data_IF_130981458507
#
_entry.id   IF_130981458507
#
_cell.length_a   1.000
_cell.length_b   1.000
_cell.length_c   1.000
_cell.angle_alpha   90.00
_cell.angle_beta   90.00
_cell.angle_gamma   90.00
#
_symmetry.space_group_name_H-M   'P 1'
#
loop_
_entity.id
_entity.type
_entity.pdbx_description
1 polymer ?
#
# COMPACT_ATOMS: atom_id res chain seq x y z
N UNK A 1 -22.03 -2.65 2.05
CA UNK A 1 -21.32 -3.31 2.66
C UNK A 1 -19.80 -2.77 2.39
N UNK A 2 -19.14 -1.66 4.00
CA UNK A 2 -18.07 -1.26 4.18
C UNK A 2 -16.81 -1.87 4.02
N UNK A 3 -16.67 -3.20 4.54
CA UNK A 3 -15.50 -3.75 5.06
C UNK A 3 -14.35 -3.13 4.11
N UNK A 4 -14.40 -3.99 2.93
CA UNK A 4 -12.98 -3.92 1.90
C UNK A 4 -12.74 -1.94 1.59
N UNK A 5 -12.46 -1.29 3.00
CA UNK A 5 -12.26 -0.05 2.98
C UNK A 5 -10.97 -0.06 3.30
N UNK A 6 -10.09 1.77 2.75
CA UNK A 6 -9.29 2.02 3.99
C UNK A 6 -9.17 2.97 4.47
N UNK A 7 -9.22 3.16 6.08
CA UNK A 7 -9.95 4.27 6.62
C UNK A 7 -9.63 3.97 7.97
N UNK A 8 -7.85 3.52 8.03
CA UNK A 8 -7.05 3.73 9.26
C UNK A 8 -7.34 4.59 10.34
N UNK A 9 -7.44 3.96 11.47
CA UNK A 9 -7.40 4.74 12.41
C UNK A 9 -6.41 4.69 13.36
N UNK A 10 -5.34 5.63 14.20
CA UNK A 10 -4.21 5.20 15.28
C UNK A 10 -4.66 5.44 16.50
N UNK A 11 -4.61 4.65 17.18
CA UNK A 11 -4.82 4.27 18.63
C UNK A 11 -3.84 4.40 19.43
N UNK A 12 -4.03 5.41 20.18
CA UNK A 12 -3.04 5.93 21.31
C UNK A 12 -3.01 5.39 22.74
N UNK A 13 -2.19 5.01 23.12
CA UNK A 13 -2.16 4.97 24.95
C UNK A 13 -2.82 5.98 25.44
N UNK A 14 -3.90 5.48 26.17
CA UNK A 14 -4.01 6.76 27.44
C UNK A 14 -3.24 7.88 27.68
N UNK A 15 -2.55 7.91 28.12
CA UNK A 15 -1.30 8.36 28.49
C UNK A 15 -0.53 9.36 27.72
N UNK A 16 -0.70 8.76 26.81
CA UNK A 16 0.38 9.11 25.80
C UNK A 16 -0.92 10.25 24.80
N UNK A 17 -1.77 9.76 24.33
CA UNK A 17 -2.44 10.90 24.39
C UNK A 17 -3.19 12.28 24.98
N UNK A 18 -3.17 11.58 26.28
CA UNK A 18 -3.44 12.58 26.84
C UNK A 18 -2.05 13.98 26.89
N UNK A 19 -0.77 13.27 27.48
CA UNK A 19 -0.07 13.91 26.71
C UNK A 19 0.23 15.05 25.80
N UNK A 20 -0.06 14.62 24.32
CA UNK A 20 -0.01 15.48 23.29
C UNK A 20 -0.71 16.15 23.29
N UNK A 21 -1.95 15.54 23.35
CA UNK A 21 -3.71 16.53 23.59
C UNK A 21 -3.57 17.76 24.64
N UNK A 22 -2.55 17.62 25.35
CA UNK A 22 -2.02 18.74 26.34
C UNK A 22 -0.98 20.17 25.94
N UNK A 23 0.01 19.04 24.94
CA UNK A 23 1.22 19.49 24.46
C UNK A 23 0.66 20.69 23.07
N UNK A 24 -0.11 19.70 22.39
CA UNK A 24 -0.52 20.37 20.89
C UNK A 24 -1.76 21.37 21.03
N UNK A 25 -2.79 20.82 21.89
CA UNK A 25 -4.09 21.01 22.19
C UNK A 25 -5.08 19.99 20.79
N UNK A 26 -6.00 19.38 21.57
CA UNK A 26 -6.85 18.72 21.15
C UNK A 26 -7.22 18.16 19.94
N UNK A 27 -7.68 19.53 19.33
CA UNK A 27 -8.23 19.51 17.78
C UNK A 27 -6.78 19.36 16.77
N UNK A 28 -5.99 20.03 17.19
CA UNK A 28 -4.47 20.16 16.43
C UNK A 28 -4.00 18.84 16.09
N UNK A 29 -4.12 17.97 17.66
CA UNK A 29 -3.36 16.44 17.76
C UNK A 29 -4.29 15.33 17.54
N UNK A 30 -5.47 15.53 17.15
CA UNK A 30 -6.77 15.05 16.09
C UNK A 30 -6.54 14.94 14.52
N UNK A 31 -5.84 16.35 14.52
CA UNK A 31 -5.23 16.52 12.79
C UNK A 31 -4.10 15.51 12.62
N UNK A 32 -3.13 15.87 13.40
CA UNK A 32 -1.83 15.14 13.75
C UNK A 32 -2.20 13.58 13.14
N UNK A 33 -2.78 13.50 14.11
CA UNK A 33 -3.44 11.74 14.68
C UNK A 33 -3.67 10.86 13.44
N UNK A 34 -4.76 11.56 12.43
CA UNK A 34 -5.46 10.99 11.27
C UNK A 34 -4.26 11.66 10.13
N UNK A 35 -3.69 12.28 10.22
CA UNK A 35 -2.63 12.33 9.23
C UNK A 35 -1.40 11.34 9.27
N UNK A 36 -1.15 11.19 10.63
CA UNK A 36 0.30 9.66 10.77
C UNK A 36 -0.42 8.75 10.25
N UNK A 37 -1.91 8.45 10.17
CA UNK A 37 -2.81 7.28 9.89
C UNK A 37 -2.53 7.05 8.21
N UNK A 38 -2.23 7.97 7.70
CA UNK A 38 -1.92 7.99 6.28
C UNK A 38 -0.32 8.39 5.54
N UNK A 39 0.04 7.43 4.48
CA UNK A 39 1.10 7.86 3.78
C UNK A 39 1.24 9.08 3.12
N UNK A 40 2.80 9.60 2.96
CA UNK A 40 2.43 11.03 2.19
C UNK A 40 2.70 10.49 0.56
N UNK A 41 1.97 11.35 0.23
CA UNK A 41 1.57 11.11 -1.17
C UNK A 41 3.12 11.64 -2.28
N UNK A 42 4.20 11.84 -1.39
CA UNK A 42 5.40 12.21 -1.76
C UNK A 42 6.37 11.29 -1.91
N UNK A 43 6.99 11.04 -2.71
CA UNK A 43 8.55 10.02 -2.25
C UNK A 43 9.47 10.86 -3.05
N UNK A 44 10.32 11.19 -1.55
CA UNK A 44 11.53 11.83 -1.86
C UNK A 44 12.92 11.10 -1.96
N UNK A 45 13.39 11.55 -2.98
CA UNK A 45 14.59 10.99 -3.31
C UNK A 45 16.20 11.46 -3.36
N UNK A 46 17.34 11.52 -2.28
CA UNK A 46 18.53 12.15 -2.40
C UNK A 46 19.07 11.37 -3.53
N UNK A 47 19.43 12.21 -4.74
CA UNK A 47 20.32 12.00 -5.97
C UNK A 47 21.97 12.01 -5.21
N UNK A 48 22.19 10.85 -5.29
CA UNK A 48 23.81 10.88 -5.03
C UNK A 48 24.89 11.64 -6.07
N UNK A 49 25.25 12.88 -6.06
CA UNK A 49 25.86 13.90 -6.85
C UNK A 49 27.39 13.65 -6.97
N UNK A 50 28.16 12.70 -6.11
CA UNK A 50 29.34 11.54 -6.35
C UNK A 50 29.15 11.06 -7.45
N UNK A 51 27.91 10.50 -8.44
CA UNK A 51 28.09 9.23 -9.36
C UNK A 51 26.93 10.32 -10.41
N UNK A 52 26.16 11.61 -10.25
CA UNK A 52 25.26 11.80 -11.27
C UNK A 52 24.59 13.07 -11.05
N UNK A 53 24.47 13.40 -11.72
CA UNK A 53 23.72 15.15 -11.68
C UNK A 53 21.76 15.05 -11.40
N UNK A 54 21.51 16.05 -10.51
CA UNK A 54 20.14 15.85 -10.18
C UNK A 54 19.45 16.11 -11.55
N UNK A 55 19.81 16.67 -12.97
CA UNK A 55 19.34 16.70 -13.87
C UNK A 55 19.16 15.33 -14.43
N UNK A 56 19.75 14.90 -14.58
CA UNK A 56 20.33 13.31 -15.23
C UNK A 56 19.39 12.63 -14.51
N UNK A 57 19.42 12.43 -13.48
CA UNK A 57 18.76 11.64 -12.62
C UNK A 57 17.02 11.93 -12.87
N UNK A 58 16.85 12.92 -12.72
CA UNK A 58 15.41 13.67 -13.21
C UNK A 58 14.76 12.69 -14.25
N UNK A 59 15.66 13.22 -15.42
CA UNK A 59 14.88 12.59 -16.41
C UNK A 59 15.02 10.82 -16.93
N UNK A 60 16.14 10.01 -15.84
CA UNK A 60 15.97 8.96 -15.79
C UNK A 60 14.60 8.28 -15.50
N UNK A 61 14.60 8.87 -14.01
CA UNK A 61 13.52 8.71 -13.12
C UNK A 61 11.71 8.87 -14.13
N UNK A 62 11.78 10.34 -14.78
CA UNK A 62 10.79 10.20 -15.59
C UNK A 62 10.30 9.14 -16.81
N UNK A 63 11.66 8.93 -17.65
CA UNK A 63 11.56 8.05 -18.26
C UNK A 63 10.91 6.34 -17.44
N UNK A 64 11.29 6.11 -16.35
CA UNK A 64 11.21 5.11 -15.70
C UNK A 64 9.59 4.76 -14.86
N UNK A 65 9.51 6.04 -14.72
CA UNK A 65 7.62 6.70 -14.17
C UNK A 65 6.68 6.66 -15.22
N UNK A 66 7.28 6.75 -16.60
CA UNK A 66 6.52 6.81 -17.37
C UNK A 66 6.34 5.85 -18.39
N UNK A 67 7.46 4.62 -18.30
CA UNK A 67 6.85 3.17 -18.75
C UNK A 67 6.59 2.44 -17.95
N UNK A 68 6.60 2.61 -16.54
CA UNK A 68 5.72 2.02 -15.35
C UNK A 68 3.99 2.20 -15.34
N UNK A 69 3.66 3.55 -15.74
CA UNK A 69 2.56 4.19 -16.08
C UNK A 69 1.83 3.51 -17.31
N UNK A 70 2.41 3.25 -18.46
CA UNK A 70 2.22 2.36 -19.52
C UNK A 70 1.91 0.96 -19.12
N UNK A 71 2.59 0.17 -18.28
CA UNK A 71 2.89 -1.46 -17.73
C UNK A 71 1.79 -1.71 -16.87
N UNK A 72 1.22 -0.61 -16.43
CA UNK A 72 0.09 -1.00 -15.53
C UNK A 72 -1.20 -0.96 -16.34
N UNK A 73 -1.50 -0.71 -17.79
CA UNK A 73 -2.46 -0.36 -18.51
C UNK A 73 -2.46 -1.94 -19.64
N UNK A 74 -3.71 -2.73 -19.34
CA UNK A 74 -3.48 -4.32 -20.02
C UNK A 74 -2.60 -4.45 -21.58
N UNK A 75 -2.35 -5.83 -21.36
CA UNK A 75 -2.37 -6.33 -22.73
C UNK A 75 -3.71 -6.62 -23.44
N UNK A 76 -3.66 -6.19 -24.58
CA UNK A 76 -4.90 -6.50 -25.37
C UNK A 76 -6.14 -5.37 -25.99
N UNK A 77 -6.25 -4.21 -26.47
CA UNK A 77 -7.01 -4.11 -27.85
C UNK A 77 -6.50 -2.57 -28.51
N UNK A 78 -6.39 -2.81 -29.86
CA UNK A 78 -6.40 -1.78 -30.76
C UNK A 78 -6.74 -0.81 -30.62
N UNK A 79 -5.53 0.44 -31.32
CA UNK A 79 -5.23 1.40 -31.45
C UNK A 79 -6.63 2.13 -32.11
N UNK A 80 -7.58 2.87 -32.19
CA UNK A 80 -9.00 3.72 -32.46
C UNK A 80 -8.36 4.83 -32.46
N UNK A 81 -7.93 5.93 -32.99
CA UNK A 81 -7.71 7.16 -33.49
C UNK A 81 -8.77 7.80 -33.16
N UNK A 82 -9.11 8.86 -31.85
CA UNK A 82 -10.10 9.90 -32.00
C UNK A 82 -9.56 10.90 -30.96
N UNK A 83 -9.09 12.08 -31.47
CA UNK A 83 -9.41 13.87 -31.07
C UNK A 83 -9.81 14.16 -29.67
N UNK A 84 -9.06 15.08 -29.17
CA UNK A 84 -9.48 16.19 -28.55
C UNK A 84 -10.41 16.27 -27.44
N UNK A 85 -9.49 16.38 -26.45
CA UNK A 85 -10.22 16.94 -24.91
C UNK A 85 -8.83 16.92 -23.96
N UNK A 86 -8.86 17.72 -23.04
CA UNK A 86 -7.94 17.70 -21.83
C UNK A 86 -8.58 16.89 -20.85
N UNK A 87 -8.02 15.52 -20.65
CA UNK A 87 -8.35 14.56 -20.08
C UNK A 87 -7.14 14.66 -19.24
N UNK A 88 -6.79 15.20 -18.23
CA UNK A 88 -5.65 14.98 -17.06
C UNK A 88 -5.36 13.50 -16.75
N UNK A 89 -4.75 13.22 -17.63
CA UNK A 89 -3.88 11.31 -17.40
C UNK A 89 -4.00 11.28 -16.10
N UNK A 90 -4.90 10.66 -15.67
CA UNK A 90 -5.01 9.83 -14.52
C UNK A 90 -3.38 8.47 -13.81
N UNK A 91 -2.75 8.97 -14.00
CA UNK A 91 -1.22 7.93 -13.81
C UNK A 91 -0.15 8.77 -14.04
N UNK A 92 -0.17 10.25 -14.49
CA UNK A 92 1.35 10.77 -14.62
C UNK A 92 1.98 10.91 -13.29
N UNK A 93 3.29 10.43 -12.88
CA UNK A 93 3.75 11.14 -11.24
C UNK A 93 4.30 12.38 -11.42
N UNK A 94 4.56 13.15 -10.88
CA UNK A 94 5.06 14.02 -11.45
C UNK A 94 6.65 14.96 -10.74
N UNK A 95 7.17 14.61 -10.83
CA UNK A 95 8.91 14.57 -10.28
C UNK A 95 9.22 15.91 -10.74
N UNK A 96 9.95 16.64 -9.39
CA UNK A 96 9.96 17.95 -9.36
C UNK A 96 11.74 17.93 -8.92
N UNK A 97 12.10 19.71 -8.68
CA UNK A 97 13.41 19.18 -7.96
C UNK A 97 13.23 19.95 -6.94
N UNK A 98 13.77 19.49 -5.23
CA UNK A 98 13.11 20.15 -4.18
C UNK A 98 13.13 21.75 -4.00
N UNK A 99 12.49 22.46 -3.76
CA UNK A 99 12.24 24.01 -4.00
C UNK A 99 12.99 24.99 -2.52
N UNK A 100 13.62 23.98 -1.99
CA UNK A 100 14.28 24.49 -0.52
C UNK A 100 15.83 24.61 -1.04
N UNK A 101 16.44 26.31 -0.59
CA UNK A 101 18.04 26.20 -1.03
C UNK A 101 18.61 25.07 -0.15
N UNK A 102 19.72 24.67 -0.29
CA UNK A 102 20.79 23.68 0.61
C UNK A 102 20.11 22.25 0.16
N UNK A 103 18.84 22.02 -0.59
CA UNK A 103 18.43 20.38 -1.37
C UNK A 103 18.50 20.42 -2.51
N UNK A 104 19.18 20.98 -3.16
CA UNK A 104 19.04 20.87 -4.86
C UNK A 104 19.38 19.47 -5.28
N UNK A 105 19.76 18.66 -4.68
CA UNK A 105 20.05 17.44 -4.09
C UNK A 105 18.86 16.47 -4.52
N UNK A 106 17.93 16.88 -4.02
CA UNK A 106 16.60 16.13 -3.47
C UNK A 106 15.32 15.88 -4.77
N UNK A 107 15.13 14.72 -5.20
CA UNK A 107 13.85 15.01 -6.22
C UNK A 107 12.49 14.55 -5.30
N UNK A 108 11.76 15.24 -5.78
CA UNK A 108 10.19 14.42 -5.02
C UNK A 108 9.39 14.34 -6.11
N UNK A 109 8.72 12.86 -6.27
CA UNK A 109 7.86 12.51 -6.68
C UNK A 109 6.21 12.26 -6.54
N UNK A 110 5.67 12.87 -6.96
CA UNK A 110 4.20 12.87 -6.24
C UNK A 110 3.57 11.99 -6.79
N UNK A 111 3.35 11.19 -6.12
CA UNK A 111 1.85 9.92 -6.43
C UNK A 111 0.30 10.15 -6.32
N UNK A 112 -0.53 9.51 -6.07
CA UNK A 112 -1.93 9.82 -5.70
C UNK A 112 -2.40 9.06 -4.69
N UNK A 113 -3.63 9.11 -4.08
CA UNK A 113 -4.20 8.43 -2.99
C UNK A 113 -5.20 9.37 -1.68
N UNK A 114 -5.79 8.86 -1.37
CA UNK A 114 -6.42 7.42 -1.61
C UNK A 114 -7.33 7.07 -2.26
N UNK A 115 -7.06 6.31 -3.13
CA UNK A 115 -8.20 5.82 -3.96
C UNK A 115 -9.12 4.95 -3.17
N UNK A 116 -10.28 4.95 -3.91
CA UNK A 116 -11.52 4.24 -3.84
C UNK A 116 -11.43 3.20 -4.60
N UNK A 117 -11.32 1.47 -4.46
CA UNK A 117 -10.93 0.32 -4.64
C UNK A 117 -12.26 -0.94 -5.30
N UNK A 118 -12.95 -1.03 -6.03
CA UNK A 118 -14.51 -2.11 -6.01
C UNK A 118 -13.42 -3.29 -5.82
N UNK A 119 -13.88 -3.70 -4.57
CA UNK A 119 -13.42 -5.36 -4.01
C UNK A 119 -15.46 -6.09 -5.05
N UNK A 120 -14.99 -6.81 -5.52
CA UNK A 120 -15.58 -7.58 -6.67
C UNK A 120 -16.68 -8.88 -5.31
N UNK A 121 -17.10 -8.26 -4.29
CA UNK A 121 -18.10 -8.82 -3.29
C UNK A 121 -19.32 -9.45 -3.79
N UNK A 122 -19.77 -10.49 -4.48
CA UNK A 122 -20.73 -11.00 -4.55
C UNK A 122 -21.08 -11.86 -4.02
N UNK A 123 -22.58 -11.82 -3.26
CA UNK A 123 -22.94 -12.76 -2.30
C UNK A 123 -22.58 -14.10 -2.31
N UNK A 124 -22.64 -14.91 -1.42
CA UNK A 124 -21.71 -16.00 -1.44
C UNK A 124 -20.44 -16.28 -2.02
N UNK A 125 -19.61 -15.37 -2.05
CA UNK A 125 -18.37 -15.54 -2.46
C UNK A 125 -17.45 -14.70 -2.28
N UNK A 126 -16.74 -14.41 -0.90
CA UNK A 126 -15.77 -13.39 -0.53
C UNK A 126 -14.44 -13.88 -0.92
N UNK A 127 -13.82 -12.52 -1.61
CA UNK A 127 -12.72 -12.29 -2.27
C UNK A 127 -11.37 -13.23 -1.51
N UNK A 128 -10.58 -14.12 -2.01
CA UNK A 128 -9.61 -14.58 -1.09
C UNK A 128 -9.10 -13.52 -0.96
N UNK A 129 -8.45 -13.87 0.51
CA UNK A 129 -7.57 -12.31 0.96
C UNK A 129 -5.95 -13.37 1.68
N UNK A 130 -5.62 -12.14 1.69
CA UNK A 130 -4.01 -12.15 2.26
C UNK A 130 -3.46 -10.98 3.36
N UNK A 131 -3.09 -11.10 4.42
CA UNK A 131 -2.81 -10.31 5.53
C UNK A 131 -1.28 -10.12 5.49
N UNK A 132 -0.69 -9.15 5.61
CA UNK A 132 0.70 -9.04 5.49
C UNK A 132 0.77 -7.67 6.87
N UNK A 133 2.10 -8.17 7.71
CA UNK A 133 2.56 -7.16 8.57
C UNK A 133 2.95 -5.91 8.15
N UNK A 134 2.62 -5.11 9.56
CA UNK A 134 2.35 -3.74 9.36
C UNK A 134 3.86 -2.81 8.68
N UNK A 135 5.04 -3.37 8.40
CA UNK A 135 6.14 -3.45 7.90
C UNK A 135 6.18 -3.28 6.32
N UNK A 136 5.44 -4.51 5.87
CA UNK A 136 4.59 -4.91 5.14
C UNK A 136 3.70 -3.66 4.12
N UNK A 137 2.61 -3.44 4.61
CA UNK A 137 1.79 -2.78 4.36
C UNK A 137 2.30 -1.30 4.47
N UNK A 138 3.18 -0.59 5.12
CA UNK A 138 4.00 0.46 5.12
C UNK A 138 4.59 0.83 3.79
N UNK A 139 5.43 -0.53 3.06
CA UNK A 139 6.21 -0.47 2.29
C UNK A 139 5.08 -0.63 1.05
N UNK A 140 4.49 -1.50 0.87
CA UNK A 140 3.21 -1.14 -0.11
C UNK A 140 1.95 -0.39 -0.50
N UNK A 141 2.13 0.67 0.78
CA UNK A 141 1.54 1.77 0.15
C UNK A 141 2.53 2.94 0.24
N UNK A 142 3.55 2.42 0.05
CA UNK A 142 4.71 3.56 -0.71
C UNK A 142 5.34 2.51 -1.83
N UNK A 143 4.27 2.30 -3.07
CA UNK A 143 4.46 1.24 -4.04
C UNK A 143 5.32 -0.04 -4.00
N UNK A 144 5.76 -0.55 -2.78
CA UNK A 144 6.02 -1.87 -3.17
C UNK A 144 5.42 -3.32 -3.51
N UNK A 145 6.12 -3.89 -3.61
CA UNK A 145 5.02 -5.65 -4.13
C UNK A 145 5.49 -5.85 -2.68
N UNK A 146 3.86 -6.93 -2.32
CA UNK A 146 4.00 -8.18 -1.32
C UNK A 146 5.08 -8.69 -1.90
N UNK A 147 5.99 -8.97 -0.53
CA UNK A 147 7.26 -10.33 -0.38
C UNK A 147 6.91 -11.16 0.48
N UNK A 148 7.40 -12.33 0.41
CA UNK A 148 6.83 -13.80 1.08
C UNK A 148 6.92 -13.22 2.48
N UNK A 149 8.23 -12.84 2.74
CA UNK A 149 8.75 -12.68 4.57
C UNK A 149 7.58 -11.74 5.28
N UNK A 150 7.00 -10.80 4.60
CA UNK A 150 5.62 -9.88 4.50
C UNK A 150 4.47 -10.56 5.52
N UNK A 151 4.33 -11.92 4.61
CA UNK A 151 2.83 -12.28 4.41
C UNK A 151 2.70 -12.83 6.00
N UNK A 152 1.31 -12.91 7.21
CA UNK A 152 1.09 -13.60 7.99
C UNK A 152 0.44 -14.35 7.29
N UNK A 153 -0.92 -14.52 7.15
CA UNK A 153 -1.43 -15.33 6.82
C UNK A 153 -2.44 -14.97 5.64
N UNK A 154 -3.52 -16.24 4.75
CA UNK A 154 -4.28 -16.53 3.53
C UNK A 154 -5.16 -17.05 3.32
N UNK A 155 -6.27 -16.85 2.45
CA UNK A 155 -7.24 -18.06 2.66
C UNK A 155 -6.72 -19.33 2.02
N UNK A 156 -7.83 -20.34 2.45
CA UNK A 156 -6.83 -21.93 2.33
C UNK A 156 -6.60 -22.06 1.32
N UNK A 157 -7.41 -21.34 0.00
CA UNK A 157 -7.18 -21.92 -1.37
C UNK A 157 -6.90 -21.02 -2.12
N UNK A 158 -5.72 -20.38 -1.79
CA UNK A 158 -4.42 -19.02 -2.33
C UNK A 158 -4.23 -20.20 -3.25
N UNK A 159 -3.97 -19.68 -4.66
CA UNK A 159 -3.31 -20.41 -5.91
C UNK A 159 -2.79 -19.05 -6.75
N UNK A 160 -1.59 -19.73 -7.34
CA UNK A 160 -0.63 -18.58 -8.14
C UNK A 160 -1.70 -18.04 -9.25
N UNK A 161 -2.14 -16.92 -9.58
CA UNK A 161 -3.07 -16.33 -10.10
C UNK A 161 -4.23 -15.90 -10.00
N UNK A 162 -4.60 -16.22 -8.76
CA UNK A 162 -5.43 -15.89 -7.94
C UNK A 162 -5.71 -14.28 -7.64
N UNK A 163 -7.04 -13.45 -7.96
CA UNK A 163 -7.07 -12.21 -7.46
C UNK A 163 -7.38 -12.22 -5.78
N UNK A 164 -6.51 -11.35 -5.19
CA UNK A 164 -6.84 -11.33 -3.62
C UNK A 164 -6.42 -10.05 -3.06
N UNK A 165 -7.57 -9.89 -1.87
CA UNK A 165 -6.91 -8.41 -1.78
C UNK A 165 -6.24 -8.73 -0.55
N UNK A 166 -6.03 -7.40 -0.24
CA UNK A 166 -4.60 -7.68 0.44
C UNK A 166 -4.87 -6.71 2.08
N UNK A 167 -4.91 -6.85 3.12
CA UNK A 167 -4.99 -5.94 4.40
C UNK A 167 -3.58 -6.51 5.44
N UNK A 168 -3.69 -5.33 6.03
CA UNK A 168 -2.89 -5.41 7.35
C UNK A 168 -3.78 -6.16 8.61
N UNK A 169 -2.46 -6.66 9.01
CA UNK A 169 -2.38 -6.73 10.67
C UNK A 169 -2.08 -6.03 11.23
N UNK A 170 -2.80 -4.74 12.12
CA UNK A 170 -2.35 -3.78 12.79
C UNK A 170 -2.45 -4.93 14.51
N UNK A 171 -1.16 -3.96 15.55
CA UNK A 171 -1.52 -3.77 17.22
C UNK A 171 -3.37 -4.04 17.45
N UNK A 172 -4.03 -4.72 18.12
CA UNK A 172 -5.40 -4.16 18.57
C UNK A 172 -5.48 -4.51 20.22
N UNK A 173 -5.86 -3.27 20.87
CA UNK A 173 -5.50 -3.71 22.21
C UNK A 173 -6.49 -5.11 22.54
N UNK A 174 -6.20 -5.85 23.61
CA UNK A 174 -6.68 -7.28 24.25
C UNK A 174 -7.34 -6.91 25.60
N UNK A 175 -8.29 -7.00 25.79
CA UNK A 175 -8.57 -7.37 27.12
C UNK A 175 -8.02 -7.80 27.58
N UNK A 176 -7.30 -7.24 29.01
CA UNK A 176 -6.68 -7.65 30.19
C UNK A 176 -5.26 -7.94 30.16
N UNK A 177 -5.23 -7.89 28.48
CA UNK A 177 -3.36 -8.53 28.33
C UNK A 177 -2.81 -7.01 27.45
N UNK A 178 -3.08 -6.08 27.51
CA UNK A 178 -2.39 -5.16 26.46
C UNK A 178 -2.40 -4.81 25.17
N UNK A 179 -1.47 -4.93 24.40
CA UNK A 179 -1.82 -4.98 23.02
C UNK A 179 -1.17 -6.58 22.06
N UNK A 180 -2.02 -6.91 21.33
CA UNK A 180 -1.58 -8.03 20.21
C UNK A 180 -2.27 -7.84 19.10
N UNK A 181 -1.24 -8.24 18.02
CA UNK A 181 -1.68 -7.92 16.46
C UNK A 181 -2.84 -9.46 16.29
N UNK A 182 -2.93 -10.65 17.10
CA UNK A 182 -3.92 -11.45 16.60
C UNK A 182 -3.70 -12.41 15.94
N UNK A 183 -2.68 -12.23 15.02
CA UNK A 183 -2.91 -12.93 14.03
C UNK A 183 -0.57 -13.50 13.54
N UNK A 184 -0.91 -14.86 14.13
CA UNK A 184 0.79 -15.53 13.85
C UNK A 184 0.78 -15.86 12.48
N UNK A 185 2.19 -16.43 11.60
CA UNK A 185 2.33 -16.30 10.62
C UNK A 185 2.24 -17.66 10.47
N UNK A 186 1.11 -18.28 9.12
CA UNK A 186 0.72 -19.15 8.47
C UNK A 186 -0.50 -19.54 8.90
N UNK A 187 -1.65 -18.44 9.69
CA UNK A 187 -2.74 -18.68 9.94
C UNK A 187 -3.79 -18.73 8.22
N UNK A 188 -4.64 -19.73 8.58
CA UNK A 188 -5.64 -20.07 7.52
C UNK A 188 -6.38 -19.30 7.37
N UNK A 189 -7.43 -18.69 6.60
CA UNK A 189 -8.39 -17.87 6.73
C UNK A 189 -9.42 -18.34 5.97
N UNK A 190 -10.90 -18.80 6.42
CA UNK A 190 -11.54 -19.16 5.66
C UNK A 190 -12.54 -17.75 5.00
N UNK A 191 -12.65 -16.63 5.35
CA UNK A 191 -13.10 -15.60 4.37
C UNK A 191 -14.83 -15.68 4.87
N UNK A 192 -15.31 -15.90 6.20
CA UNK A 192 -16.49 -16.26 6.58
C UNK A 192 -16.66 -15.10 7.69
N UNK A 193 -17.45 -14.38 7.65
CA UNK A 193 -18.18 -13.63 9.21
C UNK A 193 -17.58 -13.97 10.33
N UNK A 194 -17.50 -15.63 10.57
CA UNK A 194 -17.42 -16.14 12.09
C UNK A 194 -16.04 -16.03 12.21
N UNK A 195 -15.01 -15.94 11.32
CA UNK A 195 -13.56 -15.87 11.52
C UNK A 195 -13.42 -14.75 12.34
N UNK A 196 -12.69 -15.13 13.69
CA UNK A 196 -12.17 -14.32 14.68
C UNK A 196 -11.43 -13.01 14.41
N UNK A 197 -11.02 -12.80 13.29
CA UNK A 197 -10.40 -11.88 12.30
C UNK A 197 -11.12 -10.72 11.42
N UNK A 198 -12.75 -11.13 11.28
CA UNK A 198 -13.30 -10.77 10.13
C UNK A 198 -13.69 -9.25 10.96
N UNK A 199 -14.01 -8.77 11.43
CA UNK A 199 -14.29 -7.89 11.81
C UNK A 199 -12.97 -6.86 12.49
N UNK A 200 -12.09 -7.12 12.76
CA UNK A 200 -11.16 -6.64 13.38
C UNK A 200 -10.55 -6.03 11.99
N UNK A 201 -10.53 -6.45 10.44
CA UNK A 201 -9.54 -6.09 8.99
C UNK A 201 -10.28 -4.79 8.64
N UNK A 202 -11.74 -4.63 9.40
CA UNK A 202 -12.38 -3.84 8.44
C UNK A 202 -11.85 -2.20 8.73
N UNK A 203 -11.39 -0.97 7.17
CA UNK A 203 -10.89 -0.08 6.90
C UNK A 203 -9.51 -0.49 6.56
N UNK A 204 -8.83 -1.47 7.14
CA UNK A 204 -7.43 -1.48 6.75
C UNK A 204 -7.35 -2.92 5.35
N UNK A 205 -7.72 -2.67 4.34
CA UNK A 205 -7.62 -3.09 3.10
C UNK A 205 -6.50 -1.98 2.48
N UNK A 206 -5.52 -2.63 1.57
CA UNK A 206 -4.30 -1.55 1.09
C UNK A 206 -4.13 -1.45 -0.37
N UNK A 207 -4.84 -2.76 -0.82
CA UNK A 207 -5.29 -2.76 -2.08
C UNK A 207 -5.52 -4.16 -2.56
N UNK A 208 -5.82 -4.60 -3.90
CA UNK A 208 -5.68 -6.12 -4.67
C UNK A 208 -4.37 -6.11 -5.26
N UNK A 209 -3.94 -7.24 -5.31
CA UNK A 209 -2.93 -7.91 -6.42
C UNK A 209 -3.69 -9.02 -7.03
N UNK A 210 -2.57 -9.53 -7.49
CA UNK A 210 -2.59 -11.11 -8.25
C UNK A 210 -1.51 -11.68 -7.54
N UNK A 211 -2.19 -13.12 -6.90
CA UNK A 211 -0.81 -14.16 -6.23
C UNK A 211 0.02 -14.82 -6.90
N UNK A 212 1.51 -14.60 -6.98
CA UNK A 212 2.66 -15.19 -7.55
C UNK A 212 2.94 -16.50 -6.87
N UNK A 213 2.58 -16.59 -6.00
CA UNK A 213 2.49 -18.53 -5.39
C UNK A 213 1.28 -18.63 -4.72
N UNK A 214 1.22 -19.82 -4.75
CA UNK A 214 -0.27 -20.32 -3.79
C UNK A 214 0.63 -20.54 -2.59
N UNK A 215 -0.83 -20.64 -1.30
CA UNK A 215 -0.15 -20.78 0.08
C UNK A 215 0.48 -21.09 0.34
N UNK A 216 0.65 -22.55 0.03
CA UNK A 216 1.60 -23.36 0.50
C UNK A 216 3.49 -22.93 -0.15
N UNK A 217 3.28 -22.61 -1.52
CA UNK A 217 4.60 -21.96 -1.69
C UNK A 217 4.96 -20.96 -0.51
N UNK A 218 4.08 -19.70 -0.37
CA UNK A 218 4.18 -18.50 0.15
C UNK A 218 4.81 -18.91 1.71
N UNK A 219 4.38 -19.85 2.40
CA UNK A 219 4.87 -20.50 3.71
C UNK A 219 6.15 -21.48 3.20
N UNK A 220 6.00 -21.74 2.71
CA UNK A 220 7.42 -23.02 2.46
C UNK A 220 8.90 -22.21 1.82
N UNK A 221 8.69 -20.61 1.03
CA UNK A 221 9.67 -20.58 0.43
C UNK A 221 9.95 -19.15 1.62
N UNK A 222 11.51 -18.87 1.36
CA UNK A 222 12.07 -17.98 2.61
C UNK A 222 12.24 -16.57 1.62
N UNK A 223 11.46 -16.46 0.35
CA UNK A 223 12.02 -14.78 -0.32
C UNK A 223 11.49 -15.32 -1.79
N UNK A 224 10.97 -14.16 -2.20
CA UNK A 224 9.84 -13.70 -3.39
C UNK A 224 9.15 -12.95 -3.73
N UNK A 225 8.26 -12.89 -4.53
CA UNK A 225 7.36 -12.14 -4.60
C UNK A 225 5.90 -13.08 -4.11
N UNK A 226 4.74 -12.47 -3.04
CA UNK A 226 4.01 -13.12 -2.92
C UNK A 226 2.64 -12.74 -3.70
N UNK A 227 2.72 -11.57 -3.83
CA UNK A 227 1.41 -10.80 -4.16
C UNK A 227 1.95 -9.55 -5.19
N UNK A 228 1.87 -9.71 -6.88
CA UNK A 228 2.32 -8.85 -7.83
C UNK A 228 0.79 -7.35 -7.24
N UNK A 229 0.71 -6.53 -6.90
CA UNK A 229 -0.35 -5.66 -6.45
C UNK A 229 -0.40 -4.56 -7.60
N UNK A 230 -1.60 -5.14 -8.58
CA UNK A 230 -2.76 -4.28 -9.37
C UNK A 230 -3.27 -3.14 -9.15
N UNK A 231 -4.34 -3.28 -7.94
CA UNK A 231 -4.71 -2.63 -7.43
C UNK A 231 -4.10 -1.53 -6.52
N UNK A 232 -3.90 -0.40 -5.94
CA UNK A 232 -3.52 0.04 -5.14
C UNK A 232 -4.46 1.84 -4.45
N UNK A 233 -4.62 1.51 -2.40
CA UNK A 233 -5.12 3.02 -2.27
C UNK A 233 -4.42 3.87 -2.56
N UNK A 234 -3.12 4.23 -2.75
CA UNK A 234 -2.13 4.94 -3.01
C UNK A 234 -1.24 4.42 -4.26
N UNK A 235 -0.99 5.19 -5.00
CA UNK A 235 -0.32 5.11 -6.34
C UNK A 235 0.74 5.47 -6.15
N UNK A 236 1.90 5.15 -5.61
CA UNK A 236 3.43 5.71 -5.42
C UNK A 236 4.14 4.51 -6.63
N UNK A 237 5.06 5.30 -7.15
CA UNK A 237 6.32 4.12 -8.11
C UNK A 237 7.04 3.41 -7.04
N UNK A 238 7.17 2.10 -7.56
CA UNK A 238 8.27 1.19 -6.78
C UNK A 238 9.66 1.77 -7.29
N UNK A 239 10.44 1.75 -6.02
CA UNK A 239 12.10 1.73 -6.61
C UNK A 239 12.73 0.70 -6.63
N UNK A 240 11.77 -0.46 -6.48
CA UNK A 240 12.88 -1.80 -6.21
C UNK A 240 13.48 -2.32 -7.83
N UNK A 241 14.56 -2.04 -8.21
CA UNK A 241 15.17 -2.12 -9.06
C UNK A 241 16.59 -1.61 -9.01
N UNK A 242 17.63 -1.60 -10.25
CA UNK A 242 18.92 -1.14 -10.20
C UNK A 242 18.53 0.16 -11.03
N UNK A 243 18.41 1.45 -10.64
CA UNK A 243 18.41 3.00 -11.00
C UNK A 243 19.16 3.31 -11.42
#
# INVERSE_FOLDING_TARGET
TDRYTFRPGLRWQPEVEEYFASAYGRDHFARISQALAHPSCYSCIRVNTLKSTTHTVMQKLLKLVNQNGLSCGFNGLKIGEQNGGEQAHEGSYLVHKCPYSGLENVLFIRGSGPHALHYNDQPGHSMKEIIVSRKCAESVLRGAQVYVPGVLACSAHVEKGDKVAVSVAIEQPVKDSGWAVGITRGIVLQGLQSDAHYEERKGLYIGQGIAAMSRAGIFRVLHGVAVEMTERVYKLPSFNGRA
#
